data_IF_286136563965
#
_entry.id   IF_286136563965
#
_cell.length_a   1.000
_cell.length_b   1.000
_cell.length_c   1.000
_cell.angle_alpha   90.00
_cell.angle_beta   90.00
_cell.angle_gamma   90.00
#
_symmetry.space_group_name_H-M   'P 1'
#
loop_
_entity.id
_entity.type
_entity.pdbx_description
1 polymer ?
#
# COMPACT_ATOMS: atom_id res chain seq x y z
N UNK A 1 -2.00 -14.46 1.73
CA UNK A 1 -2.91 -13.42 1.43
C UNK A 1 -2.00 -12.20 1.53
N UNK A 2 -2.37 -11.19 0.55
CA UNK A 2 -1.56 -10.19 0.36
C UNK A 2 -2.74 -9.37 0.30
N UNK A 3 -2.30 -8.06 0.87
CA UNK A 3 -2.85 -6.97 0.88
C UNK A 3 -2.63 -5.75 0.01
N UNK A 4 -3.72 -5.18 -1.08
CA UNK A 4 -3.22 -3.82 -1.31
C UNK A 4 -3.67 -2.89 -1.11
N UNK A 5 -3.32 -1.09 -0.84
CA UNK A 5 -3.96 -0.79 0.03
C UNK A 5 -3.64 0.87 -0.82
N UNK A 6 -4.54 1.41 -1.26
CA UNK A 6 -4.41 2.79 -1.55
C UNK A 6 -4.18 3.71 -1.19
N UNK A 7 -2.59 4.28 -1.00
CA UNK A 7 -2.34 5.35 0.32
C UNK A 7 -2.56 6.77 -0.10
N UNK A 8 -2.23 7.24 -1.22
CA UNK A 8 -2.98 8.46 -1.70
C UNK A 8 -4.23 9.08 -0.93
N UNK A 9 -5.71 8.47 -0.78
CA UNK A 9 -6.34 8.70 -0.04
C UNK A 9 -6.65 8.35 1.44
N UNK A 10 -5.21 7.61 2.17
CA UNK A 10 -5.44 7.04 3.13
C UNK A 10 -4.39 8.02 4.37
N UNK A 11 -4.93 8.94 5.16
CA UNK A 11 -3.94 9.23 6.64
C UNK A 11 -3.53 8.77 7.07
N UNK A 12 -2.15 9.61 7.23
CA UNK A 12 -0.95 9.05 8.34
C UNK A 12 -0.99 8.25 9.11
N UNK A 13 -2.20 8.58 10.18
CA UNK A 13 -2.28 7.44 11.49
C UNK A 13 -2.36 6.24 11.39
N UNK A 14 -3.98 6.53 10.02
CA UNK A 14 -4.32 5.24 9.27
C UNK A 14 -2.90 4.02 8.45
N UNK A 15 -2.09 4.77 8.25
CA UNK A 15 -0.61 3.81 7.52
C UNK A 15 -0.17 3.25 8.86
N UNK A 16 0.02 4.22 10.04
CA UNK A 16 0.99 3.66 11.14
C UNK A 16 0.33 2.30 11.73
N UNK A 17 -1.11 2.54 11.82
CA UNK A 17 -1.89 1.19 12.20
C UNK A 17 -1.46 0.00 10.94
N UNK A 18 -1.93 0.38 10.45
CA UNK A 18 -1.47 -0.80 9.10
C UNK A 18 -0.08 -1.17 9.06
N UNK A 19 1.27 -0.42 9.37
CA UNK A 19 2.46 -1.00 9.48
C UNK A 19 2.45 -1.62 10.32
N UNK A 20 1.65 -1.78 11.87
CA UNK A 20 1.98 -2.25 13.00
C UNK A 20 1.63 -3.82 13.05
N UNK A 21 -0.16 -3.75 12.08
CA UNK A 21 -0.72 -4.57 11.60
C UNK A 21 -0.44 -5.39 10.88
N UNK A 22 0.43 -5.16 9.86
CA UNK A 22 1.31 -6.05 9.00
C UNK A 22 2.52 -6.66 9.32
N UNK A 23 2.83 -6.27 10.18
CA UNK A 23 4.09 -6.96 10.68
C UNK A 23 3.69 -8.11 11.81
N UNK A 24 2.62 -7.85 12.65
CA UNK A 24 1.83 -8.51 13.94
C UNK A 24 1.78 -9.56 13.37
N UNK A 25 0.75 -9.30 12.16
CA UNK A 25 -0.13 -10.44 11.87
C UNK A 25 0.78 -11.25 10.31
N UNK A 26 2.08 -11.03 10.18
CA UNK A 26 2.94 -11.18 9.04
C UNK A 26 1.97 -11.24 7.32
N UNK A 27 1.31 -10.22 7.33
CA UNK A 27 0.34 -10.61 6.08
C UNK A 27 1.00 -8.88 5.17
N UNK A 28 1.47 -9.62 4.11
CA UNK A 28 2.33 -8.80 3.16
C UNK A 28 0.75 -7.63 2.97
N UNK A 29 1.32 -6.66 3.14
CA UNK A 29 1.01 -5.44 2.49
C UNK A 29 1.53 -4.61 1.55
N UNK A 30 1.00 -4.38 0.39
CA UNK A 30 1.36 -3.01 -0.56
C UNK A 30 1.09 -1.66 -0.19
N UNK A 31 1.46 -0.63 -0.22
CA UNK A 31 1.19 0.52 -0.18
C UNK A 31 1.12 1.44 -1.50
N UNK A 32 0.35 1.98 -2.33
CA UNK A 32 0.22 1.90 -3.56
C UNK A 32 -0.36 3.69 -3.76
N UNK A 33 0.55 4.14 -4.14
CA UNK A 33 0.61 5.77 -3.97
C UNK A 33 0.90 6.20 -5.52
N UNK A 34 0.53 7.84 -5.55
CA UNK A 34 1.21 7.94 -6.65
C UNK A 34 2.78 8.96 -6.37
N UNK A 35 2.39 9.21 -5.27
CA UNK A 35 4.02 9.59 -4.40
C UNK A 35 4.76 9.17 -3.66
N UNK A 36 5.77 9.55 -3.56
CA UNK A 36 6.61 8.57 -2.54
C UNK A 36 6.46 8.11 -1.04
N UNK A 37 6.13 7.23 -0.58
CA UNK A 37 5.49 6.95 0.82
C UNK A 37 7.20 6.83 1.79
N UNK A 38 6.90 7.01 2.64
CA UNK A 38 7.76 6.47 3.96
C UNK A 38 7.59 5.19 4.92
N UNK A 39 7.84 4.20 4.31
CA UNK A 39 7.35 2.81 4.68
C UNK A 39 8.57 2.19 5.88
N UNK A 40 8.17 1.89 6.95
CA UNK A 40 9.33 1.28 7.46
C UNK A 40 10.10 0.07 7.09
N UNK A 41 11.21 -0.42 7.30
CA UNK A 41 11.86 -1.33 7.26
C UNK A 41 11.62 -3.06 7.74
N UNK A 42 10.35 -3.63 6.59
CA UNK A 42 9.65 -4.82 7.17
C UNK A 42 10.08 -5.69 5.72
N UNK A 43 9.84 -7.11 6.56
CA UNK A 43 9.50 -8.20 5.18
C UNK A 43 8.33 -7.83 4.17
N UNK A 44 7.66 -7.71 5.26
CA UNK A 44 5.99 -7.69 5.63
C UNK A 44 5.06 -6.53 4.82
N UNK A 45 5.68 -5.63 4.92
CA UNK A 45 5.41 -4.19 4.23
C UNK A 45 6.40 -3.27 2.90
N UNK A 46 5.31 -2.79 1.86
CA UNK A 46 6.21 -2.51 0.85
C UNK A 46 5.18 -1.59 0.46
N UNK A 47 5.97 -0.33 -0.62
CA UNK A 47 5.74 0.71 -1.59
C UNK A 47 5.51 0.58 -2.40
N UNK A 48 4.84 0.61 -3.35
CA UNK A 48 4.58 0.63 -4.95
C UNK A 48 4.30 2.27 -5.83
N UNK A 49 5.05 2.95 -6.26
CA UNK A 49 4.54 4.23 -6.93
C UNK A 49 4.21 3.85 -8.34
N UNK A 50 2.72 4.64 -8.24
CA UNK A 50 2.12 4.98 -9.73
C UNK A 50 2.46 5.71 -10.31
N UNK A 51 1.66 6.24 -11.21
CA UNK A 51 2.10 7.17 -12.24
C UNK A 51 0.96 8.55 -11.46
N UNK A 52 1.44 9.81 -12.07
CA UNK A 52 0.39 10.60 -11.63
C UNK A 52 -0.75 10.86 -12.54
N UNK A 53 -2.01 10.88 -11.62
CA UNK A 53 -3.03 10.76 -12.36
C UNK A 53 -3.96 10.56 -11.49
N UNK A 54 -5.57 10.79 -11.85
CA UNK A 54 -6.69 10.28 -11.23
C UNK A 54 -7.04 8.52 -10.86
N UNK A 55 -7.38 8.00 -10.00
CA UNK A 55 -7.56 6.51 -10.14
C UNK A 55 -6.24 5.68 -10.49
N UNK A 56 -5.20 6.22 -10.49
CA UNK A 56 -3.96 5.18 -11.24
C UNK A 56 -3.80 4.38 -9.62
N UNK A 57 -3.67 4.57 -8.59
CA UNK A 57 -3.79 3.50 -7.53
C UNK A 57 -4.64 2.33 -7.97
N UNK A 58 -5.92 3.10 -8.04
CA UNK A 58 -7.30 1.51 -8.22
C UNK A 58 -6.91 0.93 -9.22
N UNK A 59 -6.48 1.43 -10.20
CA UNK A 59 -6.40 0.82 -11.84
C UNK A 59 -5.44 -0.42 -11.39
N UNK A 60 -4.22 0.43 -10.77
CA UNK A 60 -3.15 -0.74 -10.45
C UNK A 60 -3.52 -1.41 -9.56
N UNK A 61 -4.24 -1.93 -8.77
CA UNK A 61 -4.99 -2.70 -7.66
C UNK A 61 -5.45 -3.61 -8.11
N UNK A 62 -6.62 -3.20 -9.20
CA UNK A 62 -7.69 -3.85 -10.21
C UNK A 62 -6.27 -4.74 -11.10
N UNK A 63 -5.81 -4.28 -11.64
CA UNK A 63 -4.93 -4.68 -12.76
C UNK A 63 -3.86 -6.28 -11.62
N UNK A 64 -3.68 -6.04 -10.54
CA UNK A 64 -3.04 -7.44 -9.76
C UNK A 64 -3.96 -8.06 -9.35
N UNK A 65 -5.26 -7.15 -8.80
CA UNK A 65 -6.27 -8.35 -8.13
C UNK A 65 -7.00 -9.91 -9.57
N UNK A 66 -6.88 -9.11 -10.32
CA UNK A 66 -6.90 -10.24 -11.76
C UNK A 66 -6.46 -10.59 -12.57
N UNK A 67 -4.55 -10.65 -11.67
CA UNK A 67 -3.80 -11.71 -11.92
C UNK A 67 -3.21 -12.96 -11.54
#
# INVERSE_FOLDING_TARGET
MLIYVDADACPKPIKEILFRTAQRAQIETILVANQRLSVPRSLYIRSKIVSHGFDEADKWIVEQCEA
#
